data_IF_033531909714
#
_entry.id   IF_033531909714
#
_cell.length_a   1.000
_cell.length_b   1.000
_cell.length_c   1.000
_cell.angle_alpha   90.00
_cell.angle_beta   90.00
_cell.angle_gamma   90.00
#
_symmetry.space_group_name_H-M   'P 1'
#
loop_
_entity.id
_entity.type
_entity.pdbx_description
1 polymer ?
#
# COMPACT_ATOMS: atom_id res chain seq x y z
N UNK A 1 -0.90 -32.12 17.66
CA UNK A 1 -1.38 -30.94 16.43
C UNK A 1 -0.64 -30.02 16.24
N UNK A 2 0.58 -29.71 15.05
CA UNK A 2 0.73 -28.19 14.98
C UNK A 2 -0.05 -27.16 14.54
N UNK A 3 -0.67 -26.47 14.75
CA UNK A 3 -1.02 -25.39 13.98
C UNK A 3 -0.27 -25.01 12.76
N UNK A 4 -0.35 -25.15 11.55
CA UNK A 4 -0.11 -24.38 9.96
C UNK A 4 -0.44 -22.86 10.66
N UNK A 5 0.86 -22.17 10.72
CA UNK A 5 0.60 -20.75 10.47
C UNK A 5 -0.27 -20.29 9.42
N UNK A 6 -1.88 -20.35 9.67
CA UNK A 6 -2.87 -20.03 8.66
C UNK A 6 -2.43 -18.68 8.33
N UNK A 7 -2.69 -18.93 6.70
CA UNK A 7 -3.00 -17.63 5.90
C UNK A 7 -3.92 -17.10 6.56
N UNK A 8 -3.89 -15.81 6.66
CA UNK A 8 -4.68 -14.60 7.22
C UNK A 8 -6.04 -14.84 6.28
N UNK A 9 -7.22 -15.02 6.96
CA UNK A 9 -8.52 -15.32 6.16
C UNK A 9 -8.61 -13.92 5.02
N UNK A 10 -9.15 -14.11 3.86
CA UNK A 10 -9.26 -13.12 3.26
C UNK A 10 -10.26 -12.54 3.56
N UNK A 11 -9.70 -11.02 3.73
CA UNK A 11 -10.77 -9.77 4.34
C UNK A 11 -11.33 -9.07 3.00
N UNK A 12 -12.58 -9.70 2.60
CA UNK A 12 -13.28 -8.90 1.32
C UNK A 12 -13.02 -7.00 1.40
N UNK A 13 -13.44 -6.36 2.73
CA UNK A 13 -13.31 -5.02 2.61
C UNK A 13 -11.75 -4.43 3.06
N UNK A 14 -10.82 -4.87 2.92
CA UNK A 14 -9.42 -4.48 2.33
C UNK A 14 -9.15 -4.38 0.79
N UNK A 15 -9.91 -5.16 0.12
CA UNK A 15 -9.57 -5.30 -1.31
C UNK A 15 -10.53 -4.60 -2.17
N UNK A 16 -11.69 -4.17 -0.93
CA UNK A 16 -12.49 -2.72 -1.41
C UNK A 16 -11.85 -1.61 -1.10
N UNK A 17 -11.50 -1.73 -0.08
CA UNK A 17 -10.28 -0.49 -0.07
C UNK A 17 -9.49 -0.28 -0.79
N UNK A 18 -8.35 -1.27 -1.11
CA UNK A 18 -7.14 -0.70 -1.94
C UNK A 18 -7.91 -1.15 -3.77
N UNK A 19 -8.50 -1.56 -3.64
CA UNK A 19 -9.63 -1.11 -5.07
C UNK A 19 -9.71 0.49 -5.29
N UNK A 20 -10.49 0.68 -4.19
CA UNK A 20 -10.91 2.17 -4.15
C UNK A 20 -10.16 3.22 -3.87
N UNK A 21 -9.03 3.18 -3.49
CA UNK A 21 -7.67 3.92 -3.11
C UNK A 21 -7.06 3.74 -4.99
N UNK A 22 -6.88 2.85 -5.31
CA UNK A 22 -5.94 3.09 -6.69
C UNK A 22 -6.75 3.72 -7.60
N UNK A 23 -8.01 3.12 -7.69
CA UNK A 23 -8.91 4.46 -8.78
C UNK A 23 -8.66 5.59 -8.14
N UNK A 24 -9.18 5.88 -7.12
CA UNK A 24 -8.99 7.47 -6.55
C UNK A 24 -7.78 7.97 -6.75
N UNK A 25 -6.70 7.33 -6.72
CA UNK A 25 -5.51 7.94 -7.57
C UNK A 25 -4.92 8.12 -8.90
N UNK A 26 -5.65 7.14 -9.52
CA UNK A 26 -6.07 7.37 -11.13
C UNK A 26 -6.66 8.32 -11.38
N UNK A 27 -7.74 8.71 -10.63
CA UNK A 27 -8.69 9.68 -11.01
C UNK A 27 -7.76 11.57 -10.63
N UNK A 28 -7.58 11.23 -9.67
CA UNK A 28 -6.56 12.19 -9.72
C UNK A 28 -5.86 12.41 -10.47
N UNK A 29 -4.76 11.75 -11.21
CA UNK A 29 -3.77 11.92 -11.72
C UNK A 29 -4.32 11.89 -13.47
N UNK A 30 -6.03 11.40 -13.56
CA UNK A 30 -6.13 11.64 -14.96
C UNK A 30 -6.91 12.95 -15.15
N UNK A 31 -7.12 13.81 -14.22
CA UNK A 31 -7.26 15.48 -14.87
C UNK A 31 -5.71 15.85 -15.42
N UNK A 32 -4.79 15.22 -15.22
CA UNK A 32 -3.27 16.02 -15.47
C UNK A 32 -3.18 15.89 -17.44
N UNK A 33 -4.28 14.95 -17.63
CA UNK A 33 -4.63 14.83 -19.20
C UNK A 33 -5.89 14.96 -19.54
N UNK A 34 -6.86 15.94 -18.99
CA UNK A 34 -8.22 16.49 -19.39
C UNK A 34 -8.94 15.40 -18.68
N UNK A 35 -8.90 14.76 -18.28
CA UNK A 35 -10.26 13.42 -17.20
C UNK A 35 -11.41 13.52 -18.06
N UNK A 36 -12.56 13.62 -16.95
CA UNK A 36 -13.75 13.87 -17.82
C UNK A 36 -14.36 15.27 -17.82
N UNK A 37 -13.65 16.44 -17.92
CA UNK A 37 -14.19 17.40 -17.90
C UNK A 37 -13.87 18.72 -16.47
N UNK A 38 -14.14 19.68 -16.31
CA UNK A 38 -14.06 20.51 -15.38
C UNK A 38 -15.56 20.60 -14.57
N UNK A 39 -16.60 19.51 -15.53
CA UNK A 39 -17.92 19.84 -14.29
C UNK A 39 -17.90 18.27 -13.23
N UNK A 40 -17.09 17.83 -13.67
CA UNK A 40 -16.19 16.27 -12.75
C UNK A 40 -14.87 16.70 -12.06
N UNK A 41 -14.40 17.65 -11.75
CA UNK A 41 -12.93 18.25 -11.03
C UNK A 41 -13.17 17.37 -9.94
N UNK A 42 -13.98 17.94 -9.09
CA UNK A 42 -14.49 17.26 -7.84
C UNK A 42 -14.41 15.74 -7.73
N UNK A 43 -14.30 14.70 -8.51
CA UNK A 43 -14.39 13.35 -8.05
C UNK A 43 -12.56 13.30 -7.71
N UNK A 44 -11.95 14.16 -8.78
CA UNK A 44 -10.20 13.95 -8.59
C UNK A 44 -9.68 14.66 -7.52
N UNK A 45 -10.43 15.93 -7.21
CA UNK A 45 -9.63 16.81 -6.16
C UNK A 45 -8.69 16.63 -4.86
N UNK A 46 -9.71 15.34 -4.27
CA UNK A 46 -8.54 14.49 -3.05
C UNK A 46 -8.56 13.26 -3.33
N UNK A 47 -8.66 12.61 -4.75
CA UNK A 47 -7.89 11.69 -5.18
C UNK A 47 -6.22 11.37 -5.03
N UNK A 48 -5.74 12.61 -4.37
CA UNK A 48 -4.46 11.56 -3.82
C UNK A 48 -4.46 11.34 -2.47
N UNK A 49 -5.52 11.68 -1.93
CA UNK A 49 -5.75 10.70 -0.72
C UNK A 49 -5.52 9.35 -0.50
N UNK A 50 -5.47 8.59 -1.73
CA UNK A 50 -5.93 7.29 -1.52
C UNK A 50 -4.42 7.00 -1.74
N UNK A 51 -3.54 7.41 -1.71
CA UNK A 51 -1.90 7.13 -1.20
C UNK A 51 -2.04 7.14 -0.03
N UNK A 52 -2.92 7.69 1.20
CA UNK A 52 -2.76 7.57 2.51
C UNK A 52 -3.81 6.09 2.70
N UNK A 53 -4.61 5.83 2.19
CA UNK A 53 -5.41 4.61 2.35
C UNK A 53 -4.36 3.31 2.49
N UNK A 54 -3.57 3.72 1.27
CA UNK A 54 -2.36 2.62 1.28
C UNK A 54 -1.31 2.97 2.32
N UNK A 55 -1.12 3.67 2.99
CA UNK A 55 -0.46 4.13 4.07
C UNK A 55 -0.64 3.19 5.23
N UNK A 56 -2.25 3.63 5.48
CA UNK A 56 -2.73 3.02 6.89
C UNK A 56 -2.98 1.97 5.99
N UNK A 57 -2.79 1.00 5.02
CA UNK A 57 -3.20 -0.48 4.87
C UNK A 57 -1.66 -1.09 5.06
N UNK A 58 -0.76 -0.37 4.65
CA UNK A 58 0.61 -0.57 4.58
C UNK A 58 0.70 -0.91 6.23
N UNK A 59 0.59 -0.02 7.66
CA UNK A 59 0.87 0.24 8.58
C UNK A 59 0.26 -0.94 9.02
N UNK A 60 -1.05 -1.13 9.21
CA UNK A 60 -2.15 -2.22 9.39
C UNK A 60 -1.08 -3.84 9.06
N UNK A 61 -1.20 -4.43 8.15
CA UNK A 61 -0.55 -5.47 7.59
C UNK A 61 0.77 -5.85 7.54
N UNK A 62 1.61 -4.38 7.58
CA UNK A 62 2.61 -4.76 8.11
C UNK A 62 3.10 -4.81 9.32
N UNK A 63 2.28 -3.95 10.29
CA UNK A 63 2.64 -4.01 11.99
C UNK A 63 1.84 -5.39 12.61
N UNK A 64 0.85 -6.39 12.00
CA UNK A 64 0.74 -7.42 11.99
C UNK A 64 1.56 -8.57 12.13
N UNK A 65 2.19 -8.20 10.64
CA UNK A 65 3.16 -9.59 10.09
C UNK A 65 4.36 -9.25 10.98
N UNK A 66 4.67 -8.25 11.37
CA UNK A 66 5.67 -7.81 12.71
C UNK A 66 5.63 -8.06 14.17
N UNK A 67 4.42 -7.47 14.27
CA UNK A 67 4.08 -7.64 16.28
C UNK A 67 3.50 -9.55 16.45
N UNK A 68 2.64 -10.00 15.58
CA UNK A 68 2.29 -11.14 15.69
C UNK A 68 3.01 -12.49 16.20
N UNK A 69 4.30 -12.52 15.37
CA UNK A 69 5.30 -13.44 15.93
C UNK A 69 5.63 -13.17 17.06
N UNK A 70 5.95 -11.91 17.81
CA UNK A 70 6.65 -11.46 19.00
C UNK A 70 5.41 -12.19 19.77
N UNK A 71 4.47 -11.45 19.94
CA UNK A 71 3.07 -11.61 20.85
C UNK A 71 3.13 -13.14 21.18
N UNK A 72 3.69 -13.91 20.40
CA UNK A 72 3.07 -15.37 20.22
C UNK A 72 4.71 -16.16 21.13
N UNK A 73 5.58 -15.09 21.11
CA UNK A 73 6.75 -15.74 21.94
C UNK A 73 7.56 -16.18 20.47
N UNK A 74 7.19 -15.75 19.51
CA UNK A 74 7.96 -16.49 18.03
C UNK A 74 9.52 -15.44 17.97
N UNK A 75 10.68 -15.70 17.37
CA UNK A 75 11.65 -14.56 17.05
C UNK A 75 10.68 -14.34 15.18
N UNK A 76 11.09 -12.89 15.19
CA UNK A 76 10.85 -12.63 13.98
C UNK A 76 12.49 -12.40 12.98
N UNK A 77 11.50 -13.46 11.95
CA UNK A 77 13.02 -13.60 11.05
C UNK A 77 12.54 -12.21 9.81
N UNK A 78 13.75 -11.43 9.84
CA UNK A 78 14.27 -10.29 9.38
C UNK A 78 14.60 -10.52 7.81
N UNK A 79 15.38 -12.06 8.25
CA UNK A 79 15.57 -12.26 6.10
C UNK A 79 14.08 -12.83 5.70
N UNK A 80 13.18 -13.75 6.31
CA UNK A 80 12.08 -13.90 5.78
C UNK A 80 11.64 -12.74 5.45
N UNK A 81 11.07 -11.60 6.21
CA UNK A 81 10.30 -10.36 6.03
C UNK A 81 10.60 -9.59 4.98
N UNK A 82 12.37 -9.31 4.69
CA UNK A 82 12.47 -8.36 3.83
C UNK A 82 12.34 -9.62 2.71
N UNK A 83 12.40 -10.81 2.22
CA UNK A 83 12.64 -11.73 1.04
C UNK A 83 11.52 -11.48 1.07
N UNK A 84 10.39 -11.46 1.60
CA UNK A 84 8.99 -11.58 0.96
C UNK A 84 8.32 -10.07 0.29
N UNK A 85 8.95 -8.66 0.89
CA UNK A 85 8.98 -7.43 0.65
C UNK A 85 10.02 -7.25 -1.09
N UNK A 86 11.36 -7.58 -0.72
CA UNK A 86 11.68 -7.36 -2.05
C UNK A 86 11.08 -8.04 -3.05
N UNK A 87 10.24 -9.48 -2.65
CA UNK A 87 10.20 -10.19 -4.11
C UNK A 87 8.38 -9.65 -4.77
N UNK A 88 7.95 -8.74 -3.89
CA UNK A 88 6.32 -8.32 -3.48
C UNK A 88 6.97 -6.83 -4.75
N UNK A 89 7.93 -6.30 -4.42
CA UNK A 89 8.13 -4.95 -4.69
C UNK A 89 9.15 -4.49 -5.92
N UNK A 90 10.10 -5.08 -5.77
CA UNK A 90 11.50 -5.00 -6.78
C UNK A 90 11.24 -5.61 -8.43
N UNK A 91 10.87 -6.10 -8.86
CA UNK A 91 10.26 -7.02 -10.01
C UNK A 91 9.43 -5.94 -11.01
N UNK A 92 8.53 -5.59 -10.65
CA UNK A 92 7.59 -4.45 -11.54
C UNK A 92 7.96 -3.31 -11.37
N UNK A 93 8.72 -2.79 -9.87
CA UNK A 93 9.35 -1.61 -9.46
C UNK A 93 10.33 -1.48 -10.69
N UNK A 94 11.42 -2.57 -11.01
CA UNK A 94 12.18 -2.42 -12.35
C UNK A 94 12.09 -2.42 -13.33
N UNK A 95 11.23 -3.15 -13.46
CA UNK A 95 10.51 -2.81 -15.25
C UNK A 95 10.18 -1.86 -15.37
N UNK A 96 9.58 -1.05 -14.84
CA UNK A 96 8.49 0.61 -14.91
C UNK A 96 9.95 1.40 -14.71
N UNK A 97 10.86 1.58 -13.66
CA UNK A 97 12.16 2.35 -14.12
C UNK A 97 12.72 1.71 -15.23
N UNK A 98 12.88 0.41 -15.94
CA UNK A 98 13.95 0.42 -16.61
C UNK A 98 13.50 1.46 -18.18
N UNK A 99 11.82 1.13 -18.11
CA UNK A 99 11.16 1.66 -19.19
C UNK A 99 11.26 2.96 -19.05
N UNK A 100 11.25 4.03 -17.83
CA UNK A 100 11.56 4.96 -17.83
C UNK A 100 12.62 5.77 -18.29
N UNK A 101 13.85 5.01 -17.94
CA UNK A 101 15.32 5.02 -18.42
C UNK A 101 14.99 4.71 -19.83
N UNK A 102 14.85 3.63 -20.64
CA UNK A 102 15.55 3.39 -22.16
C UNK A 102 14.84 3.89 -22.66
N UNK A 103 13.18 4.70 -22.29
CA UNK A 103 12.32 5.14 -23.30
C UNK A 103 11.97 6.60 -22.77
N UNK A 104 13.01 7.78 -23.25
CA UNK A 104 12.66 9.15 -23.08
C UNK A 104 11.04 9.32 -23.35
N UNK A 105 11.14 9.33 -24.27
CA UNK A 105 9.56 9.31 -25.10
C UNK A 105 8.15 8.86 -24.33
N UNK A 106 8.51 8.04 -23.54
CA UNK A 106 7.41 7.40 -22.78
C UNK A 106 6.97 8.00 -21.19
N UNK A 107 7.99 9.20 -21.13
CA UNK A 107 7.97 9.71 -19.90
C UNK A 107 6.85 10.78 -20.06
N UNK A 108 6.20 10.89 -19.02
CA UNK A 108 4.70 12.33 -18.69
C UNK A 108 4.93 13.12 -18.62
N UNK A 109 6.47 13.38 -18.31
CA UNK A 109 6.81 15.07 -17.93
C UNK A 109 8.57 15.13 -18.43
N UNK A 110 9.06 16.05 -18.76
CA UNK A 110 10.45 16.80 -18.92
C UNK A 110 11.65 15.78 -17.60
N UNK A 111 12.57 15.52 -18.03
CA UNK A 111 13.39 14.99 -16.41
C UNK A 111 12.61 14.14 -15.79
N UNK A 112 14.20 13.28 -15.68
CA UNK A 112 13.69 12.28 -14.65
C UNK A 112 14.86 12.43 -13.74
N UNK A 113 14.79 11.74 -12.52
CA UNK A 113 15.68 11.83 -11.32
C UNK A 113 16.90 11.04 -11.76
N UNK A 114 17.73 10.93 -10.99
CA UNK A 114 19.09 9.99 -11.26
C UNK A 114 18.39 8.10 -10.83
N UNK A 115 18.74 7.73 -11.96
CA UNK A 115 18.38 6.37 -11.67
C UNK A 115 19.14 5.30 -10.53
N UNK A 116 19.48 6.37 -9.60
CA UNK A 116 20.57 5.23 -8.41
C UNK A 116 19.45 6.39 -6.75
N UNK A 117 18.93 7.24 -7.08
CA UNK A 117 17.90 7.96 -6.67
C UNK A 117 16.49 7.17 -6.46
N UNK A 118 16.08 6.19 -7.33
CA UNK A 118 14.95 5.09 -7.50
C UNK A 118 15.44 4.09 -7.17
N UNK A 119 16.53 3.58 -7.16
CA UNK A 119 17.30 2.03 -7.20
C UNK A 119 17.81 1.93 -5.05
N UNK A 120 17.96 3.33 -4.86
CA UNK A 120 17.63 3.50 -3.21
C UNK A 120 16.93 3.82 -2.54
N UNK A 121 15.80 3.94 -3.42
CA UNK A 121 14.45 4.55 -2.67
C UNK A 121 14.37 5.93 -2.32
N UNK A 122 15.38 6.47 -2.37
CA UNK A 122 15.85 8.07 -1.98
C UNK A 122 15.14 9.08 -2.83
N UNK A 123 14.67 9.11 -4.18
CA UNK A 123 13.70 9.96 -4.74
C UNK A 123 13.00 10.87 -3.84
N UNK A 124 12.52 10.75 -3.05
CA UNK A 124 11.19 11.63 -2.33
C UNK A 124 12.33 12.79 -1.46
N UNK A 125 13.62 12.56 -1.22
CA UNK A 125 14.32 13.26 -0.08
C UNK A 125 15.04 13.76 -0.72
N UNK A 126 15.33 13.61 -2.22
CA UNK A 126 16.61 14.42 -2.90
C UNK A 126 16.06 15.33 -4.14
N UNK A 127 14.85 14.86 -4.13
CA UNK A 127 13.98 15.30 -5.65
C UNK A 127 14.42 17.32 -5.94
N UNK A 128 14.30 17.88 -7.31
CA UNK A 128 14.17 18.85 -7.82
C UNK A 128 12.84 18.49 -8.43
N UNK A 129 11.82 18.90 -7.74
CA UNK A 129 10.47 18.84 -8.50
C UNK A 129 10.21 19.76 -9.78
N UNK A 130 11.07 20.93 -9.27
CA UNK A 130 11.10 22.01 -10.70
C UNK A 130 11.64 21.57 -12.09
N UNK A 131 12.61 20.54 -12.17
CA UNK A 131 13.52 20.23 -13.05
C UNK A 131 12.67 18.19 -13.30
N UNK A 132 12.33 17.50 -12.74
CA UNK A 132 12.39 16.19 -12.54
C UNK A 132 11.05 15.47 -11.97
N UNK A 133 10.04 15.79 -12.94
CA UNK A 133 8.80 15.40 -12.57
C UNK A 133 8.62 13.64 -12.94
N UNK A 134 8.92 13.53 -14.38
CA UNK A 134 9.00 12.33 -14.47
C UNK A 134 8.57 11.22 -13.56
N UNK A 135 7.99 9.80 -13.19
CA UNK A 135 7.86 9.28 -12.35
C UNK A 135 7.40 10.03 -11.29
N UNK A 136 7.25 10.90 -10.79
CA UNK A 136 7.29 11.42 -9.50
C UNK A 136 6.51 10.95 -8.37
N UNK A 137 5.76 9.78 -8.99
CA UNK A 137 4.45 9.10 -8.17
C UNK A 137 5.51 8.17 -7.43
N UNK A 138 6.72 7.74 -7.47
CA UNK A 138 7.52 6.70 -7.09
C UNK A 138 7.64 7.59 -5.67
N UNK A 139 7.71 8.40 -5.48
CA UNK A 139 7.92 9.25 -3.76
C UNK A 139 7.04 8.50 -2.81
N UNK A 140 6.20 7.95 -2.91
CA UNK A 140 5.21 6.96 -1.87
C UNK A 140 5.70 5.84 -1.63
N UNK A 141 6.38 5.27 -2.48
CA UNK A 141 6.64 3.53 -2.42
C UNK A 141 8.17 4.20 -1.76
N UNK A 142 9.09 4.84 -1.62
CA UNK A 142 10.04 5.45 -0.86
C UNK A 142 9.99 5.52 0.52
N UNK A 143 8.37 6.27 1.04
CA UNK A 143 7.88 6.39 2.52
C UNK A 143 7.72 4.97 2.82
N UNK A 144 7.64 4.25 2.16
CA UNK A 144 6.97 2.47 2.68
C UNK A 144 8.33 2.19 2.61
N UNK A 145 8.90 2.23 1.45
CA UNK A 145 10.25 1.09 1.85
C UNK A 145 11.12 1.80 3.24
N UNK A 146 11.03 2.92 3.36
CA UNK A 146 11.81 3.44 4.45
C UNK A 146 11.22 2.70 6.00
N UNK A 147 9.95 2.79 5.59
CA UNK A 147 9.24 2.46 6.93
C UNK A 147 9.27 0.71 6.73
N UNK A 148 9.31 0.27 6.16
CA UNK A 148 9.10 -1.12 5.86
C UNK A 148 11.00 -1.98 6.63
N UNK A 149 12.12 -1.31 6.08
CA UNK A 149 13.43 -1.16 6.63
C UNK A 149 13.57 -0.92 8.02
N UNK A 150 13.26 0.47 8.47
CA UNK A 150 13.35 1.03 10.26
C UNK A 150 12.47 0.10 11.03
N UNK A 151 10.61 -0.48 10.75
CA UNK A 151 10.35 -0.35 11.38
C UNK A 151 10.30 -1.91 12.34
N UNK A 152 10.57 -2.47 11.50
CA UNK A 152 10.90 -4.49 11.97
C UNK A 152 12.32 -4.26 12.96
N UNK A 153 13.18 -3.24 12.70
CA UNK A 153 14.43 -2.87 13.26
C UNK A 153 14.18 -2.69 14.49
N UNK A 154 12.82 -1.25 14.96
CA UNK A 154 12.73 -0.82 15.94
C UNK A 154 11.81 -1.52 16.80
N UNK A 155 11.09 -2.58 16.51
CA UNK A 155 10.30 -3.45 16.88
C UNK A 155 11.23 -4.64 17.76
N UNK A 156 12.05 -5.24 17.37
CA UNK A 156 13.22 -5.81 17.92
C UNK A 156 14.01 -5.36 18.61
N UNK A 157 14.25 -3.87 18.74
CA UNK A 157 15.00 -3.18 19.28
C UNK A 157 14.31 -3.10 21.08
N UNK A 158 12.78 -2.94 20.67
CA UNK A 158 12.14 -2.81 21.81
C UNK A 158 11.46 -3.89 22.43
N UNK A 159 11.81 -5.72 21.38
CA UNK A 159 11.17 -6.11 21.82
C UNK A 159 10.98 -6.63 23.74
N UNK A 160 12.08 -6.60 24.50
CA UNK A 160 12.17 -7.02 25.64
C UNK A 160 11.24 -6.27 26.76
N UNK A 161 10.57 -4.64 26.10
CA UNK A 161 9.47 -4.25 26.51
C UNK A 161 8.34 -3.55 25.65
N UNK A 162 8.05 -4.31 24.70
CA UNK A 162 7.15 -3.88 23.44
C UNK A 162 5.57 -4.26 24.38
N UNK A 163 4.45 -3.16 24.77
CA UNK A 163 3.40 -3.24 24.64
C UNK A 163 2.67 -2.52 24.32
N UNK A 164 0.94 -2.66 24.53
CA UNK A 164 0.18 -2.17 23.60
C UNK A 164 0.53 -0.70 23.97
N UNK A 165 0.80 -0.18 25.07
CA UNK A 165 0.79 1.35 25.84
C UNK A 165 2.10 1.87 25.27
N UNK A 166 3.09 1.51 25.30
CA UNK A 166 4.28 1.84 24.98
C UNK A 166 4.23 1.89 23.13
N UNK A 167 3.82 1.09 22.00
CA UNK A 167 3.53 1.11 21.14
C UNK A 167 2.45 2.80 20.91
N UNK A 168 1.10 2.36 21.38
CA UNK A 168 0.36 3.89 21.69
C UNK A 168 1.23 4.91 21.78
N UNK A 169 1.93 5.02 22.72
CA UNK A 169 2.55 6.15 23.30
C UNK A 169 4.13 6.40 22.50
N UNK A 170 4.09 5.96 21.66
CA UNK A 170 5.45 6.10 20.63
C UNK A 170 4.63 6.72 19.04
N UNK A 171 3.83 5.94 18.89
CA UNK A 171 3.04 6.43 17.96
C UNK A 171 2.17 7.57 17.85
N UNK A 172 1.80 8.00 19.12
CA UNK A 172 1.33 9.80 19.37
C UNK A 172 2.33 10.42 19.60
N UNK A 173 3.46 10.41 19.89
CA UNK A 173 4.59 10.99 19.85
C UNK A 173 5.33 11.44 18.75
N UNK A 174 5.17 10.28 18.03
CA UNK A 174 5.82 10.46 16.20
C UNK A 174 4.58 11.00 15.18
N UNK A 175 3.58 10.54 15.74
CA UNK A 175 2.69 11.93 15.18
C UNK A 175 2.48 13.74 15.71
N UNK A 176 2.72 13.57 16.72
CA UNK A 176 3.06 14.70 17.26
C UNK A 176 4.24 15.43 16.65
N UNK A 177 5.14 15.08 17.14
CA UNK A 177 6.20 15.29 16.44
C UNK A 177 6.57 15.68 14.86
N UNK A 178 5.68 15.08 13.97
CA UNK A 178 5.26 15.29 12.33
C UNK A 178 4.33 16.30 12.76
N UNK A 179 3.36 16.55 13.45
CA UNK A 179 2.64 17.83 13.59
C UNK A 179 3.86 19.67 13.76
N UNK A 180 4.19 19.74 14.33
CA UNK A 180 5.61 19.71 15.11
C UNK A 180 6.48 20.48 14.16
N UNK A 181 7.35 19.43 13.20
CA UNK A 181 7.73 19.78 12.01
C UNK A 181 7.28 20.13 10.81
N UNK A 182 5.97 19.59 10.39
CA UNK A 182 5.26 20.15 9.09
C UNK A 182 5.02 21.79 9.43
N UNK A 183 4.36 22.14 10.77
CA UNK A 183 4.28 23.19 11.57
C UNK A 183 5.01 24.05 11.42
N UNK A 184 6.31 23.66 11.81
CA UNK A 184 7.78 24.30 11.71
C UNK A 184 8.21 24.80 10.45
N UNK A 185 8.27 23.81 9.76
CA UNK A 185 8.38 23.53 7.84
C UNK A 185 7.55 24.88 7.46
N UNK A 186 6.25 24.70 7.68
CA UNK A 186 5.74 25.86 6.83
C UNK A 186 5.79 26.90 7.05
N UNK A 187 5.96 27.31 8.28
CA UNK A 187 5.99 28.80 8.77
C UNK A 187 6.96 29.51 8.23
N UNK A 188 8.38 28.58 8.07
CA UNK A 188 10.37 28.47 7.84
C UNK A 188 9.98 29.07 6.37
N UNK A 189 9.20 28.52 5.63
CA UNK A 189 9.33 28.36 4.04
C UNK A 189 8.47 29.38 3.55
N UNK A 190 6.47 29.59 4.01
CA UNK A 190 5.90 30.28 3.65
C UNK A 190 6.27 32.26 3.77
N UNK A 191 7.34 32.16 4.72
CA UNK A 191 7.90 33.31 5.07
C UNK A 191 8.90 34.05 3.79
N UNK A 192 9.31 33.10 3.07
CA UNK A 192 10.48 33.29 1.91
C UNK A 192 9.47 32.89 0.68
N UNK A 193 8.35 32.05 0.63
CA UNK A 193 8.08 32.24 -0.92
C UNK A 193 6.49 31.96 -0.53
N UNK A 194 5.64 32.69 -0.34
CA UNK A 194 3.92 32.52 0.13
C UNK A 194 3.24 31.75 -1.28
N UNK A 195 4.20 31.56 -2.32
CA UNK A 195 3.68 30.77 -3.35
C UNK A 195 3.65 29.37 -3.57
N UNK A 196 4.74 29.28 -2.23
CA UNK A 196 4.67 27.38 -2.11
C UNK A 196 5.20 26.59 -2.83
N UNK A 197 6.12 27.12 -3.63
CA UNK A 197 6.94 25.65 -4.55
C UNK A 197 7.61 24.93 -4.29
N UNK A 198 8.33 25.03 -2.75
CA UNK A 198 8.70 24.31 -1.88
C UNK A 198 7.60 23.27 -1.17
N UNK A 199 6.92 23.23 -1.45
CA UNK A 199 5.68 22.30 -0.60
C UNK A 199 5.52 20.91 -1.20
N UNK A 200 6.18 20.50 -2.54
CA UNK A 200 6.50 19.20 -2.52
C UNK A 200 7.51 18.62 -1.99
N UNK A 201 8.77 19.53 -1.97
CA UNK A 201 10.34 19.01 -1.60
C UNK A 201 10.14 18.68 -0.23
N UNK A 202 8.99 20.03 0.64
CA UNK A 202 9.87 20.47 1.96
C UNK A 202 8.87 19.91 2.86
N UNK A 203 7.55 19.30 2.43
CA UNK A 203 6.29 19.19 2.91
C UNK A 203 6.10 17.55 2.78
N UNK A 204 5.34 17.48 1.55
CA UNK A 204 4.29 16.14 0.88
C UNK A 204 5.53 15.11 0.34
N UNK A 205 6.28 15.39 0.39
CA UNK A 205 7.43 13.72 -0.02
C UNK A 205 8.04 13.31 0.57
N UNK A 206 9.08 14.13 1.90
CA UNK A 206 10.18 13.81 2.71
C UNK A 206 9.47 12.38 3.67
N UNK A 207 9.70 11.62 3.84
CA UNK A 207 9.32 10.57 5.14
C UNK A 207 8.67 10.55 6.09
N UNK A 208 9.61 11.49 6.96
CA UNK A 208 9.20 11.91 7.98
C UNK A 208 7.99 13.20 8.25
N UNK A 209 7.47 13.63 7.24
CA UNK A 209 6.01 14.21 7.31
C UNK A 209 5.49 13.18 6.83
N UNK A 210 5.24 11.75 6.40
CA UNK A 210 4.25 11.75 5.89
C UNK A 210 3.87 10.04 6.67
N UNK A 211 4.36 10.01 8.25
CA UNK A 211 4.36 9.01 8.72
C UNK A 211 2.89 8.85 9.61
N UNK A 212 1.77 9.59 9.19
CA UNK A 212 0.74 9.70 9.92
C UNK A 212 -0.20 8.40 9.45
N UNK A 213 -0.26 7.95 8.32
CA UNK A 213 -0.99 7.06 8.03
C UNK A 213 -0.38 5.81 8.15
N UNK A 214 0.82 5.40 8.20
CA UNK A 214 1.59 4.03 8.76
C UNK A 214 1.31 4.04 9.95
N UNK A 215 1.53 5.12 10.74
CA UNK A 215 1.50 5.00 12.26
C UNK A 215 0.09 4.59 12.53
N UNK A 216 -0.87 5.33 12.18
CA UNK A 216 -2.33 5.01 12.40
C UNK A 216 -2.57 3.39 11.89
N UNK A 217 -1.95 3.22 10.99
CA UNK A 217 -2.14 1.94 10.47
C UNK A 217 -1.44 0.86 11.56
N UNK A 218 -0.52 1.07 12.62
CA UNK A 218 0.59 -0.36 13.23
C UNK A 218 0.25 0.01 14.84
N UNK A 219 -0.84 1.19 14.82
CA UNK A 219 -1.90 1.44 16.24
C UNK A 219 -3.02 0.42 16.04
N UNK A 220 -3.65 0.32 14.74
CA UNK A 220 -4.90 -0.83 14.62
C UNK A 220 -3.68 -1.56 14.76
N UNK A 221 -3.03 -2.28 14.06
CA UNK A 221 -2.66 -3.66 14.28
C UNK A 221 -2.26 -4.01 15.66
N UNK A 222 -1.50 -2.87 16.46
CA UNK A 222 -1.37 -3.25 17.87
C UNK A 222 -2.74 -3.22 19.16
N UNK A 223 -3.50 -2.73 18.66
CA UNK A 223 -5.18 -3.08 19.37
C UNK A 223 -5.13 -4.48 18.75
N UNK A 224 -4.88 -5.01 17.61
CA UNK A 224 -5.41 -6.74 17.12
C UNK A 224 -4.92 -7.41 17.30
N UNK A 225 -3.47 -6.76 18.10
CA UNK A 225 -2.02 -7.93 18.39
C UNK A 225 -2.26 -8.71 19.82
N UNK A 226 -2.06 -6.87 20.59
CA UNK A 226 -1.87 -7.08 21.99
C UNK A 226 -3.48 -7.34 22.71
N UNK A 227 -4.77 -7.22 22.01
CA UNK A 227 -5.73 -6.48 22.84
C UNK A 227 -6.67 -7.39 22.41
N UNK A 228 -6.79 -8.62 21.57
CA UNK A 228 -8.13 -9.13 20.82
C UNK A 228 -9.21 -9.52 21.30
N UNK A 229 -9.41 -9.50 22.69
CA UNK A 229 -10.87 -9.22 22.91
C UNK A 229 -11.27 -7.65 23.06
N UNK A 230 -10.63 -6.89 23.34
CA UNK A 230 -10.88 -5.69 22.79
C UNK A 230 -11.68 -5.31 21.38
N UNK A 231 -10.57 -5.87 20.30
CA UNK A 231 -10.83 -5.74 19.34
C UNK A 231 -11.86 -6.36 18.44
N UNK A 232 -12.10 -7.52 19.10
CA UNK A 232 -13.16 -8.23 18.91
C UNK A 232 -14.93 -7.63 19.35
N UNK A 233 -14.53 -7.17 20.54
CA UNK A 233 -15.65 -6.08 21.36
C UNK A 233 -15.84 -4.86 20.40
N UNK A 234 -14.98 -4.10 20.12
CA UNK A 234 -14.99 -3.17 19.48
C UNK A 234 -15.63 -3.40 18.02
N UNK A 235 -15.30 -4.27 17.22
CA UNK A 235 -15.93 -4.97 16.19
C UNK A 235 -16.97 -5.10 15.88
N UNK A 236 -17.97 -5.62 16.57
CA UNK A 236 -19.51 -5.49 17.37
C UNK A 236 -20.08 -3.88 16.82
N UNK A 237 -19.44 -3.11 16.79
CA UNK A 237 -19.82 -1.75 16.47
C UNK A 237 -19.20 -1.11 15.18
N UNK A 238 -18.42 -2.00 14.26
CA UNK A 238 -17.85 -1.36 13.19
C UNK A 238 -18.29 -0.93 11.92
N UNK A 239 -19.90 -0.77 12.51
CA UNK A 239 -20.75 -0.47 11.10
C UNK A 239 -20.73 1.45 11.79
N UNK A 240 -20.64 1.83 13.16
CA UNK A 240 -20.35 2.90 13.87
C UNK A 240 -18.95 3.51 13.63
N UNK A 241 -18.01 2.71 13.59
CA UNK A 241 -16.62 2.88 13.24
C UNK A 241 -16.42 3.40 11.44
N UNK A 242 -17.40 2.74 10.80
CA UNK A 242 -17.41 3.64 9.55
C UNK A 242 -17.98 4.29 9.27
N UNK A 243 -19.29 4.95 9.86
CA UNK A 243 -19.93 6.46 9.96
C UNK A 243 -18.92 7.55 10.79
N UNK A 244 -18.31 7.33 11.80
CA UNK A 244 -17.56 7.73 12.42
C UNK A 244 -16.16 8.54 11.33
N UNK A 245 -15.82 7.11 10.72
CA UNK A 245 -14.46 7.16 9.97
C UNK A 245 -14.88 8.44 8.81
N UNK A 246 -16.37 8.29 7.91
CA UNK A 246 -16.63 8.71 6.78
C UNK A 246 -17.12 10.36 7.42
N UNK A 247 -17.34 10.65 8.75
CA UNK A 247 -17.85 11.88 9.00
C UNK A 247 -16.42 12.91 9.12
N UNK A 248 -15.03 11.77 10.02
CA UNK A 248 -13.88 12.15 10.57
C UNK A 248 -12.97 12.91 8.68
N UNK A 249 -13.56 11.49 8.19
CA UNK A 249 -13.15 12.35 6.41
C UNK A 249 -13.94 13.50 5.59
N UNK A 250 -15.14 13.83 6.43
CA UNK A 250 -15.41 15.05 5.83
C UNK A 250 -14.64 16.05 6.32
N UNK A 251 -14.18 15.96 7.57
CA UNK A 251 -13.32 17.00 8.55
C UNK A 251 -12.22 17.29 7.63
N UNK A 252 -11.53 16.02 7.59
CA UNK A 252 -10.41 16.25 6.83
C UNK A 252 -10.27 17.37 5.62
N UNK A 253 -11.50 16.34 4.51
CA UNK A 253 -11.76 17.42 3.41
C UNK A 253 -11.58 18.86 3.53
N UNK A 254 -12.78 19.30 4.93
CA UNK A 254 -12.31 20.70 4.95
C UNK A 254 -11.38 21.14 5.66
N UNK A 255 -10.32 20.21 6.07
CA UNK A 255 -9.51 21.23 6.33
C UNK A 255 -8.30 20.95 5.44
N UNK A 256 -8.07 20.30 4.41
CA UNK A 256 -7.48 19.90 2.78
C UNK A 256 -7.89 20.96 2.12
N UNK A 257 -9.03 21.89 2.48
CA UNK A 257 -9.93 23.18 1.35
C UNK A 257 -8.77 23.66 0.19
N UNK A 258 -7.71 23.96 1.64
CA UNK A 258 -6.41 24.65 0.73
C UNK A 258 -5.21 23.39 1.28
N UNK A 259 -5.00 22.52 0.95
CA UNK A 259 -4.26 21.82 -0.05
C UNK A 259 -3.01 22.24 1.00
N UNK A 260 -1.90 23.29 0.26
CA UNK A 260 -0.91 23.58 0.88
C UNK A 260 -0.81 24.56 2.15
N UNK A 261 -2.10 24.95 2.74
CA UNK A 261 -2.52 25.73 3.66
C UNK A 261 -2.04 25.26 4.96
N UNK A 262 -1.32 25.52 6.41
CA UNK A 262 -0.94 25.69 7.46
C UNK A 262 -2.24 24.19 8.04
N UNK A 263 -3.26 24.87 8.30
CA UNK A 263 -4.05 23.56 9.11
C UNK A 263 -4.22 22.45 8.30
N UNK A 264 -4.43 22.01 7.31
CA UNK A 264 -4.04 20.95 6.19
C UNK A 264 -2.91 20.27 6.96
N UNK A 265 -1.64 20.75 6.83
CA UNK A 265 -0.42 20.07 6.79
C UNK A 265 -0.20 20.18 8.25
N UNK A 266 -0.60 21.00 9.51
CA UNK A 266 -0.59 20.68 10.47
C UNK A 266 -1.70 19.65 11.07
N UNK A 267 -3.03 19.47 10.91
CA UNK A 267 -4.09 18.71 11.72
C UNK A 267 -5.20 17.86 10.70
N UNK A 268 -4.47 18.42 9.87
CA UNK A 268 -4.73 17.50 8.36
C UNK A 268 -4.58 16.13 7.93
N UNK A 269 -3.73 15.90 8.19
CA UNK A 269 -2.58 14.95 8.11
C UNK A 269 -3.22 13.82 9.30
N UNK A 270 -2.60 14.31 10.52
CA UNK A 270 -3.54 13.21 11.28
C UNK A 270 -5.26 12.95 11.41
N UNK A 271 -6.01 13.83 11.20
CA UNK A 271 -7.06 13.82 10.73
C UNK A 271 -7.63 12.72 10.04
N UNK A 272 -7.10 13.11 8.61
CA UNK A 272 -6.84 11.94 7.50
C UNK A 272 -6.67 10.49 8.16
N UNK A 273 -5.48 10.65 8.88
CA UNK A 273 -5.16 9.11 9.20
C UNK A 273 -5.94 8.25 10.12
N UNK A 274 -6.32 9.30 10.80
CA UNK A 274 -7.38 8.67 11.76
C UNK A 274 -8.89 7.88 11.16
N UNK A 275 -9.20 8.83 10.22
CA UNK A 275 -10.24 8.53 9.73
C UNK A 275 -9.97 7.59 8.90
N UNK A 276 -9.61 7.01 7.75
CA UNK A 276 -9.14 6.23 6.91
C UNK A 276 -8.39 4.76 7.84
N UNK A 277 -8.10 5.18 9.37
CA UNK A 277 -7.95 4.22 10.23
C UNK A 277 -9.13 3.24 10.64
N UNK A 278 -10.02 4.15 10.84
CA UNK A 278 -11.65 3.97 11.30
C UNK A 278 -12.09 3.29 10.06
N UNK A 279 -12.06 3.48 8.34
CA UNK A 279 -12.47 2.70 7.53
C UNK A 279 -11.81 1.10 7.26
N UNK A 280 -10.37 1.77 7.75
CA UNK A 280 -9.68 0.01 7.74
C UNK A 280 -10.11 -0.53 8.78
N UNK A 281 -10.46 -0.08 9.97
CA UNK A 281 -10.65 -1.30 11.36
C UNK A 281 -12.42 -1.79 10.92
N UNK A 282 -13.13 -0.78 10.13
CA UNK A 282 -14.72 -1.55 9.56
C UNK A 282 -14.29 -2.26 8.31
N UNK A 283 -13.24 -2.27 7.58
CA UNK A 283 -12.75 -2.67 6.47
C UNK A 283 -12.05 -4.62 7.10
N UNK A 284 -11.68 -4.30 8.66
CA UNK A 284 -10.62 -5.81 8.95
C UNK A 284 -11.46 -7.15 9.39
N UNK A 285 -12.93 -6.22 9.17
CA UNK A 285 -14.07 -7.90 10.28
C UNK A 285 -14.93 -8.26 9.25
N UNK A 286 -15.81 -8.60 9.92
CA UNK A 286 -16.77 -9.45 8.63
C UNK A 286 -18.51 -8.53 9.26
N UNK A 287 -18.10 -7.61 10.42
CA UNK A 287 -19.50 -7.40 11.29
C UNK A 287 -19.90 -6.05 10.55
N UNK A 288 -19.11 -5.27 9.99
CA UNK A 288 -19.53 -4.10 9.01
C UNK A 288 -19.62 -4.24 7.69
N UNK A 289 -20.71 -3.32 7.15
CA UNK A 289 -21.28 -3.45 5.72
C UNK A 289 -20.15 -3.43 4.77
N UNK A 290 -19.04 -2.75 4.72
CA UNK A 290 -18.02 -3.07 3.55
C UNK A 290 -17.31 -4.14 4.10
N UNK A 291 -16.85 -4.66 5.56
CA UNK A 291 -16.35 -5.80 5.58
C UNK A 291 -16.56 -7.28 4.93
N UNK A 292 -18.64 -7.32 4.85
CA UNK A 292 -19.15 -7.94 4.66
C UNK A 292 -19.29 -8.47 3.19
N UNK A 293 -18.96 -7.72 2.21
CA UNK A 293 -19.24 -7.69 0.90
C UNK A 293 -17.85 -7.84 0.26
N UNK A 294 -18.30 -8.55 -0.55
CA UNK A 294 -17.28 -8.86 -1.95
C UNK A 294 -18.01 -8.43 -3.45
N UNK A 295 -17.67 -7.26 -3.81
CA UNK A 295 -17.76 -6.46 -4.95
C UNK A 295 -16.99 -7.12 -6.16
N UNK A 296 -18.20 -7.45 -7.13
CA UNK A 296 -17.08 -8.19 -8.06
C UNK A 296 -16.32 -6.89 -8.87
N UNK A 297 -15.13 -7.71 -8.85
CA UNK A 297 -13.85 -6.86 -9.35
C UNK A 297 -12.93 -6.34 -8.36
N UNK A 298 -13.60 -6.30 -7.55
CA UNK A 298 -12.93 -5.83 -5.66
C UNK A 298 -11.29 -6.12 -6.09
N UNK A 299 -11.15 -7.28 -5.74
CA UNK A 299 -10.40 -8.29 -5.77
C UNK A 299 -9.19 -8.50 -6.55
N UNK A 300 -9.75 -8.38 -7.76
CA UNK A 300 -8.82 -8.42 -9.16
C UNK A 300 -7.87 -7.02 -9.29
N UNK A 301 -8.90 -5.72 -9.25
CA UNK A 301 -8.51 -4.87 -8.83
C UNK A 301 -7.72 -4.46 -7.83
N UNK A 302 -7.30 -4.62 -6.53
CA UNK A 302 -6.90 -4.79 -5.54
C UNK A 302 -5.54 -5.65 -5.24
N UNK A 303 -5.83 -6.83 -6.49
CA UNK A 303 -4.45 -7.59 -6.48
C UNK A 303 -3.11 -7.02 -7.42
N UNK A 304 -3.85 -6.07 -8.44
CA UNK A 304 -3.24 -5.50 -9.22
C UNK A 304 -2.98 -4.09 -9.29
N UNK A 305 -3.46 -3.41 -7.75
CA UNK A 305 -3.43 -2.04 -7.29
C UNK A 305 -2.19 -1.52 -7.44
N UNK A 306 -0.64 -2.47 -7.13
CA UNK A 306 0.46 -2.10 -7.17
C UNK A 306 0.88 -1.67 -8.47
N UNK A 307 0.64 -2.76 -9.70
CA UNK A 307 1.00 -2.65 -10.74
C UNK A 307 0.21 -1.42 -11.54
N UNK A 308 -0.83 -1.32 -11.45
CA UNK A 308 -1.75 -0.25 -11.71
C UNK A 308 -0.88 1.34 -11.20
N UNK A 309 -0.73 1.24 -10.09
CA UNK A 309 -0.23 2.30 -9.96
C UNK A 309 1.14 2.70 -10.49
N UNK A 310 1.81 1.81 -10.34
CA UNK A 310 3.52 1.89 -11.21
C UNK A 310 3.28 2.31 -12.36
N UNK A 311 2.01 2.03 -13.62
CA UNK A 311 2.30 2.36 -14.51
C UNK A 311 0.99 3.36 -14.97
N UNK A 312 -0.16 3.71 -14.56
CA UNK A 312 -0.74 4.74 -14.79
C UNK A 312 -0.38 6.00 -15.50
N UNK A 313 0.96 6.87 -15.46
CA UNK A 313 1.19 7.08 -15.99
C UNK A 313 1.41 7.61 -17.24
N UNK A 314 2.22 6.44 -17.17
CA UNK A 314 2.88 5.81 -18.85
C UNK A 314 1.83 5.49 -19.83
N UNK A 315 0.47 5.01 -19.13
CA UNK A 315 -0.62 4.20 -20.14
C UNK A 315 -1.41 5.63 -20.38
N UNK A 316 -1.03 7.00 -19.54
CA UNK A 316 -1.63 8.14 -19.72
C UNK A 316 -1.16 8.64 -20.69
N UNK A 317 -0.24 8.94 -20.69
CA UNK A 317 1.12 9.83 -21.70
C UNK A 317 0.98 8.90 -23.16
N UNK A 318 0.87 7.87 -23.43
CA UNK A 318 0.87 6.94 -24.12
C UNK A 318 -0.32 7.00 -25.10
N UNK A 319 -1.86 7.24 -24.55
CA UNK A 319 -2.62 7.41 -25.10
C UNK A 319 -2.50 9.13 -25.22
N UNK A 320 -2.42 9.90 -24.48
CA UNK A 320 -2.19 11.27 -25.19
C UNK A 320 -1.61 11.48 -26.12
N UNK A 321 -0.36 10.86 -26.32
CA UNK A 321 0.84 10.96 -27.41
C UNK A 321 0.42 10.53 -28.42
N UNK A 322 -0.16 9.01 -28.57
CA UNK A 322 0.36 8.14 -29.87
C UNK A 322 -1.43 7.82 -30.14
N UNK A 323 -2.51 7.86 -29.13
CA UNK A 323 -4.07 7.84 -29.66
C UNK A 323 -4.65 9.16 -29.84
N UNK A 324 -4.56 10.07 -29.04
CA UNK A 324 -5.61 11.20 -28.83
C UNK A 324 -5.46 11.96 -30.69
N UNK A 325 -3.99 11.96 -31.07
CA UNK A 325 -3.76 12.63 -32.62
C UNK A 325 -4.51 12.24 -33.51
N UNK A 326 -4.52 10.68 -33.52
CA UNK A 326 -5.17 9.78 -34.39
C UNK A 326 -6.28 9.73 -34.05
N UNK A 327 -6.64 10.25 -33.30
CA UNK A 327 -8.61 9.47 -33.63
C UNK A 327 -8.79 11.45 -32.47
N UNK A 328 -9.39 12.35 -33.65
CA UNK A 328 -9.83 13.67 -33.07
C UNK A 328 -11.01 13.77 -32.54
N UNK A 329 -12.32 12.87 -32.81
CA UNK A 329 -13.49 13.06 -31.91
C UNK A 329 -13.24 12.31 -29.96
N UNK A 330 -12.20 12.33 -29.74
CA UNK A 330 -11.96 11.87 -28.03
C UNK A 330 -11.51 13.36 -27.81
N UNK A 331 -11.73 13.96 -28.26
CA UNK A 331 -12.02 15.31 -27.79
C UNK A 331 -12.89 16.15 -27.38
N UNK A 332 -13.51 15.91 -28.29
CA UNK A 332 -15.15 16.38 -28.38
C UNK A 332 -15.74 15.57 -27.43
N UNK A 333 -15.35 14.46 -27.23
CA UNK A 333 -16.14 13.12 -26.47
C UNK A 333 -15.61 12.93 -24.65
N UNK A 334 -16.07 13.90 -24.30
CA UNK A 334 -15.01 14.00 -22.48
C UNK A 334 -15.07 12.40 -21.74
N UNK A 335 -16.24 11.83 -22.08
CA UNK A 335 -16.70 10.08 -21.73
C UNK A 335 -15.80 9.20 -22.99
N UNK A 336 -15.78 9.27 -23.93
CA UNK A 336 -15.25 8.23 -24.19
C UNK A 336 -14.17 8.23 -24.42
N UNK A 337 -13.05 9.74 -24.23
CA UNK A 337 -11.46 10.12 -23.82
C UNK A 337 -11.65 9.30 -22.35
N UNK A 338 -12.36 9.36 -21.62
CA UNK A 338 -11.92 9.07 -20.31
C UNK A 338 -11.99 7.45 -20.04
N UNK A 339 -13.00 7.23 -21.04
CA UNK A 339 -13.16 5.05 -21.29
C UNK A 339 -11.94 5.14 -21.68
N UNK A 340 -11.27 5.24 -22.68
CA UNK A 340 -9.70 4.67 -23.74
C UNK A 340 -8.64 5.34 -22.49
N UNK A 341 -8.33 6.07 -21.78
CA UNK A 341 -7.87 6.17 -20.67
C UNK A 341 -8.13 5.42 -19.59
N UNK A 342 -8.86 5.02 -19.04
CA UNK A 342 -9.35 3.56 -18.00
C UNK A 342 -8.86 2.10 -18.96
N UNK A 343 -9.70 1.95 -19.96
CA UNK A 343 -8.92 0.86 -20.66
C UNK A 343 -7.26 0.43 -20.95
N UNK A 344 -6.53 1.51 -21.54
CA UNK A 344 -5.52 1.83 -21.45
C UNK A 344 -4.36 1.49 -20.21
N UNK A 345 -4.98 2.04 -19.06
CA UNK A 345 -4.17 1.99 -17.90
C UNK A 345 -4.42 0.19 -17.28
N UNK A 346 -5.79 0.00 -17.26
CA UNK A 346 -6.19 -1.58 -17.16
C UNK A 346 -5.34 -2.37 -17.65
N UNK A 347 -5.40 -2.45 -18.93
CA UNK A 347 -4.40 -2.95 -20.27
C UNK A 347 -3.18 -2.82 -19.78
N UNK A 348 -2.54 -1.85 -19.66
CA UNK A 348 -0.75 -1.99 -19.59
C UNK A 348 -0.48 -2.49 -17.65
N UNK A 349 -1.15 -2.20 -16.27
CA UNK A 349 -1.70 -2.62 -15.31
C UNK A 349 -1.65 -3.75 -15.31
N UNK A 350 -2.71 -4.42 -15.46
CA UNK A 350 -2.96 -6.13 -15.76
C UNK A 350 -2.00 -6.39 -16.55
N UNK A 351 -1.01 -6.24 -17.31
CA UNK A 351 -0.04 -6.58 -18.11
C UNK A 351 1.02 -6.78 -17.31
N UNK A 352 1.44 -6.02 -16.17
CA UNK A 352 2.21 -5.77 -15.81
C UNK A 352 2.00 -6.80 -14.15
N UNK A 353 1.06 -7.01 -14.24
CA UNK A 353 0.77 -7.64 -13.07
C UNK A 353 0.87 -9.20 -13.44
N UNK A 354 -0.09 -9.96 -14.51
CA UNK A 354 0.22 -10.91 -15.02
C UNK A 354 1.70 -11.48 -15.65
N UNK A 355 2.18 -10.75 -16.02
CA UNK A 355 3.42 -10.83 -16.86
C UNK A 355 4.71 -10.69 -15.51
N UNK A 356 4.66 -9.96 -14.80
CA UNK A 356 6.16 -9.60 -14.17
C UNK A 356 5.44 -9.63 -12.42
N UNK A 357 4.27 -9.28 -11.85
CA UNK A 357 3.90 -8.82 -10.37
C UNK A 357 3.92 -10.26 -9.90
N UNK A 358 2.93 -10.72 -10.52
CA UNK A 358 2.29 -12.70 -10.35
C UNK A 358 3.49 -13.26 -10.08
N UNK A 359 4.15 -13.67 -11.55
CA UNK A 359 5.32 -14.56 -11.77
C UNK A 359 6.46 -14.41 -10.63
N UNK A 360 6.37 -13.26 -10.23
CA UNK A 360 7.57 -12.74 -8.54
C UNK A 360 6.79 -13.43 -7.82
N UNK A 361 5.75 -13.13 -7.18
CA UNK A 361 5.11 -13.63 -6.15
C UNK A 361 5.34 -14.89 -6.11
N UNK A 362 4.80 -16.04 -7.16
CA UNK A 362 4.85 -16.87 -6.79
C UNK A 362 6.63 -17.43 -7.05
N UNK A 363 7.26 -17.16 -7.13
CA UNK A 363 8.88 -16.99 -6.94
C UNK A 363 9.32 -17.04 -5.69
N UNK A 364 8.82 -15.87 -5.04
CA UNK A 364 9.00 -15.88 -3.72
C UNK A 364 8.38 -17.11 -2.72
N UNK A 365 7.69 -17.45 -3.20
CA UNK A 365 6.59 -18.70 -2.29
C UNK A 365 7.73 -20.06 -2.40
N UNK A 366 7.75 -20.16 -3.93
CA UNK A 366 8.47 -21.45 -4.17
C UNK A 366 10.13 -21.35 -3.50
N UNK A 367 10.75 -20.59 -3.31
CA UNK A 367 12.05 -20.27 -2.96
C UNK A 367 12.03 -19.69 -1.42
N UNK A 368 10.77 -19.21 -0.77
CA UNK A 368 10.51 -19.14 0.63
C UNK A 368 10.40 -20.47 1.45
N UNK A 369 9.87 -21.48 0.66
CA UNK A 369 9.69 -22.73 1.27
C UNK A 369 10.78 -23.58 1.14
N UNK A 370 11.93 -23.60 0.34
CA UNK A 370 12.69 -23.97 0.27
C UNK A 370 13.79 -23.83 1.48
N UNK A 371 14.18 -22.16 1.58
CA UNK A 371 15.32 -21.86 2.27
C UNK A 371 14.47 -22.37 4.51
N UNK A 372 13.02 -22.36 4.25
CA UNK A 372 12.88 -23.19 5.42
C UNK A 372 13.00 -24.20 6.08
N UNK A 373 12.90 -25.49 4.96
CA UNK A 373 13.37 -26.84 4.88
C UNK A 373 14.90 -26.58 5.01
N UNK A 374 15.69 -26.43 4.67
CA UNK A 374 17.05 -26.48 5.31
C UNK A 374 17.49 -25.83 7.14
N UNK A 375 16.50 -24.96 7.14
CA UNK A 375 16.74 -24.88 8.59
C UNK A 375 15.90 -25.63 9.24
N UNK A 376 15.64 -26.95 9.09
CA UNK A 376 15.02 -27.70 9.85
C UNK A 376 15.82 -29.20 9.73
N UNK A 377 16.74 -29.49 10.02
CA UNK A 377 17.22 -31.02 9.67
C UNK A 377 16.35 -32.17 9.78
N UNK A 378 15.61 -32.08 9.02
CA UNK A 378 14.56 -33.57 9.04
C UNK A 378 15.58 -34.22 8.18
N UNK A 379 16.78 -35.05 8.13
CA UNK A 379 16.75 -36.00 7.18
C UNK A 379 15.76 -36.53 6.22
N UNK A 380 15.52 -36.83 5.40
CA UNK A 380 14.63 -38.31 4.95
C UNK A 380 14.92 -39.38 5.58
N UNK A 381 13.82 -40.07 6.47
CA UNK A 381 13.92 -41.08 7.07
C UNK A 381 13.85 -42.43 5.54
N UNK A 382 14.85 -43.12 5.28
CA UNK A 382 14.86 -43.65 4.55
C UNK A 382 13.71 -45.03 4.77
N UNK A 383 13.01 -45.09 4.55
CA UNK A 383 11.49 -46.25 5.15
C UNK A 383 10.52 -45.70 4.48
N UNK A 384 9.96 -46.17 3.23
CA UNK A 384 9.19 -46.55 2.44
C UNK A 384 9.26 -47.09 1.10
N UNK A 385 10.18 -48.54 0.85
CA UNK A 385 9.90 -49.19 -0.48
C UNK A 385 9.97 -50.19 -0.05
N UNK A 386 9.35 -51.14 -0.43
CA UNK A 386 8.81 -52.70 0.12
C UNK A 386 7.87 -52.94 0.81
N UNK A 387 6.77 -53.58 0.36
CA UNK A 387 5.92 -55.31 0.27
C UNK A 387 5.04 -54.46 -0.29
N UNK A 388 4.84 -55.20 -1.64
CA UNK A 388 3.72 -56.13 -2.60
C UNK A 388 4.67 -56.95 -1.95
N UNK A 389 3.02 -58.30 -1.77
CA UNK A 389 3.00 -59.67 -2.17
C UNK A 389 2.51 -60.44 -0.81
N UNK A 390 1.37 -61.28 -0.81
CA UNK A 390 1.10 -62.23 -0.33
C UNK A 390 -0.48 -62.32 0.30
N UNK A 391 -0.87 -62.74 -1.24
CA UNK A 391 -2.51 -63.10 -1.29
C UNK A 391 -1.74 -64.83 -0.50
N UNK A 392 -2.64 -65.20 0.26
CA UNK A 392 -3.44 -66.63 0.60
C UNK A 392 -4.24 -66.85 1.25
N UNK A 393 -5.40 -67.81 0.34
CA UNK A 393 -6.68 -68.01 0.78
C UNK A 393 -6.74 -68.93 1.77
N UNK A 394 -8.05 -68.80 2.89
CA UNK A 394 -8.28 -70.19 3.29
C UNK A 394 -7.94 -70.64 4.82
N UNK A 395 -8.54 -71.69 5.44
CA UNK A 395 -9.79 -72.44 5.03
C UNK A 395 -11.38 -72.01 6.04
N UNK A 396 -12.14 -72.52 5.65
CA UNK A 396 -13.50 -72.96 6.94
C UNK A 396 -13.54 -73.54 7.62
N UNK A 397 -14.40 -73.37 8.43
CA UNK A 397 -15.13 -74.15 9.66
C UNK A 397 -14.82 -73.61 10.96
N UNK A 398 -16.61 -73.72 11.25
CA UNK A 398 -17.41 -74.36 11.50
C UNK A 398 -17.48 -74.54 13.04
N UNK A 399 -18.11 -73.83 13.82
CA UNK A 399 -19.50 -74.41 14.55
C UNK A 399 -20.62 -72.95 15.24
#
# INVERSE_FOLDING_TARGET
MKASVGALPHLPGLDLLRAFAVVWVMLFHSFLVGGLGDNWAWLSRYGWMGVDVFFVLSGFLIGQSVLQPLQQGQDLSLKTFYWRRAWRILPAFAVVLAVYVAFPALREAPGLQPGWQFASFTVNLLIDYSRNQAFSHAWSLCVEEHFYLVFPLLVLLLKPRATALRVLALGLLLVALGIALRGHTWLAHNALDPQRNWYVEAIYYPSWMRLDGLLAGVLLASLRVFRPQLWEQLQAHADAALLAGLLTLVLALWLFNERTGLLGNTLGWPVLSWSLALLVFAAAGRSSFIGRRALPGARALAAASYSLYLSHKLAFHAVQTWVEPQWPALADTPLLRFVVYVAATLALGCALYLGVERPGLHWRDKFGAIGNRKNWGISPSPHLHARSHGIDPGPAGGK
#
